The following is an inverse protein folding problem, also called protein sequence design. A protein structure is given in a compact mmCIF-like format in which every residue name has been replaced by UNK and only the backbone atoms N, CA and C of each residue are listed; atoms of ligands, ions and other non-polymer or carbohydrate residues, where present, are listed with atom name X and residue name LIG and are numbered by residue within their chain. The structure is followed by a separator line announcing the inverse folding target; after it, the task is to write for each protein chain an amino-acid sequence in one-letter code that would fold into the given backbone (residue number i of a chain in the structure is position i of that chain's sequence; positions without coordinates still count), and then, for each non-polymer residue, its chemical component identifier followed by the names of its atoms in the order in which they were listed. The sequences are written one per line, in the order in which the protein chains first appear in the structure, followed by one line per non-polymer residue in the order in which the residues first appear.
data_IF_411300761694
#
_entry.id   IF_411300761694
#
_cell.length_a   1.000
_cell.length_b   1.000
_cell.length_c   1.000
_cell.angle_alpha   90.00
_cell.angle_beta   90.00
_cell.angle_gamma   90.00
#
_symmetry.space_group_name_H-M   'P 1'
#
loop_
_entity.id
_entity.type
_entity.pdbx_description
1 polymer ?
#
# COMPACT_ATOMS: atom_id res chain seq x y z
N UNK A 1 -23.46 -4.79 4.04
CA UNK A 1 -22.32 -6.15 4.13
C UNK A 1 -20.66 -5.41 4.60
N UNK A 2 -20.28 -6.41 5.53
CA UNK A 2 -19.49 -5.50 6.61
C UNK A 2 -18.08 -5.95 6.28
N UNK A 3 -17.09 -4.97 6.22
CA UNK A 3 -15.47 -5.49 5.95
C UNK A 3 -15.08 -6.13 4.25
N UNK A 4 -13.81 -6.20 3.93
CA UNK A 4 -13.78 -6.94 2.85
C UNK A 4 -14.99 -7.80 2.19
N UNK A 5 -14.70 -7.73 1.11
CA UNK A 5 -15.38 -8.67 0.37
C UNK A 5 -14.79 -9.82 -0.79
N UNK A 6 -13.97 -9.51 -0.76
CA UNK A 6 -12.98 -10.16 -1.63
C UNK A 6 -11.45 -10.34 -0.90
N UNK A 7 -11.18 -11.49 -1.09
CA UNK A 7 -10.03 -11.27 -0.31
C UNK A 7 -8.92 -10.62 -0.61
N UNK A 8 -7.42 -10.49 0.41
CA UNK A 8 -6.65 -9.48 0.30
C UNK A 8 -5.49 -10.52 -0.40
N UNK A 9 -4.75 -9.95 -1.44
CA UNK A 9 -4.37 -10.89 -2.11
C UNK A 9 -2.50 -10.41 -1.46
N UNK A 10 -1.51 -11.48 -1.35
CA UNK A 10 -0.12 -11.43 -0.76
C UNK A 10 0.32 -10.35 -1.78
N UNK A 11 1.75 -10.08 -1.40
CA UNK A 11 2.63 -9.52 -2.61
C UNK A 11 2.11 -8.33 -3.43
N UNK A 12 0.89 -7.86 -3.52
CA UNK A 12 0.12 -6.87 -4.48
C UNK A 12 1.19 -5.50 -4.47
N UNK A 13 1.52 -5.03 -2.92
CA UNK A 13 2.23 -3.70 -3.06
C UNK A 13 3.24 -3.39 -3.56
N UNK A 14 3.89 -2.71 -4.79
CA UNK A 14 5.03 -2.90 -5.62
C UNK A 14 5.69 -1.19 -5.04
N UNK A 15 6.41 -1.46 -4.73
CA UNK A 15 7.29 -0.52 -4.34
C UNK A 15 8.80 -0.42 -5.29
N UNK A 16 8.66 0.82 -6.55
CA UNK A 16 9.54 0.73 -7.39
C UNK A 16 11.15 0.10 -7.17
N UNK A 17 11.23 -0.07 -7.85
CA UNK A 17 13.32 -0.68 -7.80
C UNK A 17 13.43 -1.30 -6.64
N UNK A 18 12.18 -1.86 -5.44
CA UNK A 18 12.39 -2.77 -4.34
C UNK A 18 11.90 -3.81 -4.72
N UNK A 19 10.34 -4.01 -4.91
CA UNK A 19 9.96 -5.18 -5.48
C UNK A 19 8.50 -5.13 -4.81
N UNK A 20 7.92 -6.77 -4.29
CA UNK A 20 7.04 -6.56 -3.46
C UNK A 20 7.43 -5.81 -2.00
N UNK A 21 6.53 -5.35 -1.58
CA UNK A 21 6.88 -5.19 0.43
C UNK A 21 5.54 -4.67 0.96
N UNK A 22 4.78 -5.45 0.84
CA UNK A 22 3.53 -6.28 1.23
C UNK A 22 2.77 -6.44 0.47
N UNK A 23 1.71 -6.06 1.21
CA UNK A 23 -0.22 -5.64 0.15
C UNK A 23 -1.03 -4.69 -0.04
N UNK A 24 -1.41 -4.67 -0.78
CA UNK A 24 -2.29 -3.29 -1.19
C UNK A 24 -4.09 -3.56 -1.56
N UNK A 25 -4.77 -3.42 -1.08
CA UNK A 25 -6.58 -3.75 -1.54
C UNK A 25 -7.15 -2.71 -1.57
N UNK A 26 -7.87 -2.68 -3.09
CA UNK A 26 -8.89 -1.57 -3.09
C UNK A 26 -10.41 -2.09 -3.49
N UNK A 27 -10.96 -1.55 -2.55
CA UNK A 27 -12.23 -1.73 -2.56
C UNK A 27 -13.69 -0.77 -1.85
N UNK A 28 -14.40 -0.39 -3.00
CA UNK A 28 -15.44 0.67 -2.62
C UNK A 28 -14.68 2.17 -2.13
N UNK A 29 -13.74 2.71 -2.83
CA UNK A 29 -13.05 3.70 -2.74
C UNK A 29 -12.04 3.74 -1.46
N UNK A 30 -12.18 2.46 -0.82
CA UNK A 30 -10.74 2.72 0.26
C UNK A 30 -9.87 1.92 -0.07
N UNK A 31 -8.58 1.91 -0.41
CA UNK A 31 -7.30 1.19 -0.46
C UNK A 31 -6.53 1.47 0.99
N UNK A 32 -6.69 0.09 1.18
CA UNK A 32 -5.64 -0.66 2.39
C UNK A 32 -4.55 -0.79 1.80
N UNK A 33 -3.55 -0.80 2.69
CA UNK A 33 -1.85 -0.67 2.55
C UNK A 33 -1.61 -1.32 3.89
N UNK A 34 -0.76 -2.60 3.62
CA UNK A 34 0.00 -3.11 4.61
C UNK A 34 1.67 -2.67 3.86
N UNK A 35 2.12 -2.49 4.60
CA UNK A 35 4.22 -2.20 4.55
C UNK A 35 4.65 -3.58 5.31
N UNK A 36 5.06 -4.33 4.58
CA UNK A 36 6.53 -5.20 5.37
C UNK A 36 7.80 -4.41 6.00
N UNK A 37 8.25 -5.19 6.71
CA UNK A 37 9.68 -4.63 7.01
C UNK A 37 9.34 -3.37 7.94
N UNK A 38 8.10 -2.87 8.35
CA UNK A 38 7.81 -1.56 9.11
C UNK A 38 7.20 -1.46 10.14
N UNK A 39 7.87 -0.60 11.06
CA UNK A 39 6.91 -0.96 12.19
C UNK A 39 5.93 0.66 12.01
N UNK A 40 5.43 1.07 13.40
CA UNK A 40 4.03 2.00 13.31
C UNK A 40 4.28 3.35 12.59
N UNK A 41 6.02 3.88 12.75
CA UNK A 41 6.08 4.94 11.80
C UNK A 41 6.40 4.58 10.42
N UNK A 42 5.76 4.09 9.79
CA UNK A 42 6.48 3.62 8.22
C UNK A 42 7.08 4.24 7.44
N UNK A 43 7.13 6.10 7.52
CA UNK A 43 8.06 6.96 6.73
C UNK A 43 9.61 6.44 7.46
N UNK A 44 9.87 6.09 8.59
CA UNK A 44 10.83 6.32 9.09
C UNK A 44 12.00 4.92 8.95
N UNK A 45 11.00 3.69 8.82
CA UNK A 45 11.48 2.26 8.26
C UNK A 45 11.44 1.65 6.57
N UNK A 46 10.22 2.84 6.19
CA UNK A 46 10.27 2.52 4.19
C UNK A 46 9.82 4.00 3.75
N UNK A 47 10.54 4.82 4.02
CA UNK A 47 10.56 6.35 3.49
C UNK A 47 9.90 6.11 1.70
N UNK A 48 10.44 5.22 0.93
CA UNK A 48 9.92 5.26 -0.15
C UNK A 48 8.51 4.33 -0.41
N UNK A 49 8.28 3.41 0.56
CA UNK A 49 6.84 3.29 0.07
C UNK A 49 6.40 3.87 0.89
N UNK A 50 6.15 4.58 1.83
CA UNK A 50 5.21 5.91 2.66
C UNK A 50 5.22 7.22 1.11
N UNK A 51 6.51 7.42 0.49
CA UNK A 51 6.24 8.04 -0.43
C UNK A 51 5.53 7.93 -1.41
N UNK A 52 5.28 6.91 -1.86
CA UNK A 52 4.32 6.09 -2.97
C UNK A 52 2.76 6.21 -2.86
N UNK A 53 2.75 5.85 -1.20
CA UNK A 53 1.57 5.63 -1.02
C UNK A 53 0.89 7.37 -0.54
N UNK A 54 1.61 8.13 -0.46
CA UNK A 54 1.09 9.54 -0.51
C UNK A 54 1.11 10.22 -1.44
N UNK A 55 1.44 9.49 -2.68
CA UNK A 55 1.69 9.99 -4.34
C UNK A 55 0.47 9.71 -4.97
N UNK A 56 0.33 8.25 -4.50
CA UNK A 56 -1.43 7.82 -5.00
C UNK A 56 -2.27 8.27 -4.32
N UNK A 57 -2.36 8.70 -3.15
CA UNK A 57 -3.45 9.04 -2.12
C UNK A 57 -4.16 10.84 -2.93
N UNK A 58 -2.53 10.90 -3.90
CA UNK A 58 -3.15 12.47 -3.85
C UNK A 58 -2.87 12.79 -5.73
N UNK A 59 -3.19 11.43 -6.00
CA UNK A 59 -3.61 11.77 -7.56
C UNK A 59 -2.14 11.78 -8.57
N UNK A 60 -1.32 11.62 -7.59
CA UNK A 60 -0.03 12.11 -8.82
C UNK A 60 0.99 10.90 -9.07
N UNK A 61 -0.21 9.37 -8.86
CA UNK A 61 0.23 7.93 -8.94
C UNK A 61 -0.78 7.43 -9.63
N UNK A 62 -0.71 6.35 -10.84
CA UNK A 62 -2.46 5.87 -11.00
C UNK A 62 -2.14 4.74 -10.24
N UNK A 63 -0.93 3.65 -10.03
CA UNK A 63 -1.31 3.06 -9.29
C UNK A 63 -0.85 2.77 -7.69
N UNK A 64 -1.70 2.15 -6.54
CA UNK A 64 -0.72 2.10 -5.36
C UNK A 64 0.34 1.76 -5.36
#
# INVERSE_FOLDING_TARGET
MQGFQTPIKPDSFLVDGVGALGTTHTERGLTYFEVELSGHMIPQFSPKAAFQIMQYLMGFRDTP
#
